data_IF_776780597867
#
_entry.id   IF_776780597867
#
_cell.length_a   1.000
_cell.length_b   1.000
_cell.length_c   1.000
_cell.angle_alpha   90.00
_cell.angle_beta   90.00
_cell.angle_gamma   90.00
#
_symmetry.space_group_name_H-M   'P 1'
#
loop_
_entity.id
_entity.type
_entity.pdbx_description
1 polymer ?
#
# COMPACT_ATOMS: atom_id res chain seq x y z
N UNK A 1 -3.91 -28.20 -13.60
CA UNK A 1 -4.37 -27.62 -13.29
C UNK A 1 -5.93 -26.36 -13.22
N UNK A 2 -6.81 -26.35 -12.48
CA UNK A 2 -7.94 -25.29 -12.98
C UNK A 2 -7.54 -24.24 -13.04
N UNK A 3 -7.90 -23.45 -14.37
CA UNK A 3 -7.70 -22.30 -14.69
C UNK A 3 -8.58 -21.01 -14.22
N UNK A 4 -8.17 -20.55 -13.42
CA UNK A 4 -8.92 -19.55 -12.65
C UNK A 4 -9.76 -18.67 -13.78
N UNK A 5 -11.10 -18.50 -13.39
CA UNK A 5 -12.07 -17.94 -14.02
C UNK A 5 -12.04 -16.16 -13.82
N UNK A 6 -11.80 -15.37 -14.70
CA UNK A 6 -12.04 -13.80 -14.69
C UNK A 6 -13.00 -13.55 -14.98
N UNK A 7 -13.63 -12.85 -13.76
CA UNK A 7 -14.99 -12.25 -13.55
C UNK A 7 -14.70 -10.19 -14.42
N UNK A 8 -14.78 -10.27 -15.75
CA UNK A 8 -14.76 -9.46 -16.50
C UNK A 8 -15.60 -8.23 -15.64
N UNK A 9 -16.82 -8.56 -15.89
CA UNK A 9 -17.54 -6.95 -15.10
C UNK A 9 -17.42 -6.37 -13.72
N UNK A 10 -16.75 -7.59 -12.75
CA UNK A 10 -16.12 -7.06 -11.51
C UNK A 10 -14.98 -6.02 -12.00
N UNK A 11 -14.17 -6.72 -12.72
CA UNK A 11 -12.56 -6.06 -13.00
C UNK A 11 -13.31 -4.58 -13.73
N UNK A 12 -14.16 -5.08 -14.95
CA UNK A 12 -14.38 -3.74 -15.90
C UNK A 12 -14.60 -2.26 -14.39
N UNK A 13 -15.58 -2.63 -13.73
CA UNK A 13 -16.02 -1.70 -12.86
C UNK A 13 -14.45 -1.19 -12.22
N UNK A 14 -13.82 -2.43 -11.41
CA UNK A 14 -12.30 -1.90 -10.89
C UNK A 14 -11.99 -0.92 -11.50
N UNK A 15 -11.80 -0.77 -12.81
CA UNK A 15 -10.82 -0.17 -13.92
C UNK A 15 -11.29 1.19 -13.82
N UNK A 16 -12.28 1.34 -13.26
CA UNK A 16 -12.99 3.18 -12.86
C UNK A 16 -11.78 3.64 -11.86
N UNK A 17 -11.47 4.71 -11.88
CA UNK A 17 -10.72 5.08 -11.15
C UNK A 17 -9.96 4.17 -10.70
N UNK A 18 -8.77 3.86 -11.33
CA UNK A 18 -8.51 2.00 -11.24
C UNK A 18 -6.85 2.50 -9.79
N UNK A 19 -6.28 4.07 -9.84
CA UNK A 19 -5.65 4.43 -8.56
C UNK A 19 -6.28 4.44 -7.48
N UNK A 20 -7.78 4.82 -7.43
CA UNK A 20 -8.39 4.73 -5.99
C UNK A 20 -8.58 3.76 -5.86
N UNK A 21 -9.28 2.61 -6.90
CA UNK A 21 -9.35 0.77 -6.55
C UNK A 21 -7.99 0.66 -5.88
N UNK A 22 -6.77 0.52 -6.50
CA UNK A 22 -5.59 0.05 -5.76
C UNK A 22 -5.53 0.77 -4.33
N UNK A 23 -5.93 1.85 -3.89
CA UNK A 23 -5.12 2.68 -2.93
C UNK A 23 -6.08 2.31 -1.80
N UNK A 24 -7.30 2.08 -2.04
CA UNK A 24 -7.98 1.52 -1.20
C UNK A 24 -8.23 0.05 -1.02
N UNK A 25 -7.69 -0.63 -1.74
CA UNK A 25 -7.35 -2.10 -1.55
C UNK A 25 -6.06 -1.92 -0.64
N UNK A 26 -5.09 -1.31 -1.15
CA UNK A 26 -3.86 -1.50 -0.36
C UNK A 26 -4.20 -1.17 1.12
N UNK A 27 -4.76 0.04 1.44
CA UNK A 27 -5.37 0.22 2.59
C UNK A 27 -5.66 -0.20 3.44
N UNK A 28 -6.67 -1.17 2.99
CA UNK A 28 -7.11 -2.43 3.88
C UNK A 28 -6.26 -3.58 4.21
N UNK A 29 -5.35 -3.96 2.94
CA UNK A 29 -4.30 -5.21 2.95
C UNK A 29 -3.98 -4.59 3.94
N UNK A 30 -2.87 -3.42 4.33
CA UNK A 30 -2.05 -2.99 5.09
C UNK A 30 -2.32 -3.24 6.62
N UNK A 31 -3.44 -2.42 6.48
CA UNK A 31 -4.14 -2.70 7.82
C UNK A 31 -4.11 -3.94 8.69
N UNK A 32 -4.56 -4.74 7.56
CA UNK A 32 -4.87 -6.25 8.24
C UNK A 32 -3.68 -6.79 8.21
N UNK A 33 -3.07 -6.55 7.34
CA UNK A 33 -1.09 -7.39 7.28
C UNK A 33 -0.89 -6.96 8.81
N UNK A 34 -0.73 -5.79 8.99
CA UNK A 34 0.12 -4.63 10.11
C UNK A 34 -0.19 -5.83 11.44
N UNK A 35 -1.75 -6.23 11.20
CA UNK A 35 -2.05 -6.59 12.68
C UNK A 35 -1.99 -7.75 12.95
N UNK A 36 -1.86 -8.87 11.37
CA UNK A 36 -1.82 -10.33 11.79
C UNK A 36 -0.61 -10.77 11.29
N UNK A 37 0.25 -10.02 10.65
CA UNK A 37 1.58 -10.42 10.84
C UNK A 37 2.73 -10.41 11.82
N UNK A 38 2.29 -8.87 12.16
CA UNK A 38 3.29 -8.80 13.55
C UNK A 38 3.01 -9.61 14.52
N UNK A 39 2.41 -10.99 14.49
CA UNK A 39 2.07 -11.85 15.24
C UNK A 39 2.75 -13.03 14.81
N UNK A 40 3.39 -12.81 14.00
CA UNK A 40 4.30 -14.16 13.73
C UNK A 40 5.34 -13.95 13.23
N UNK A 41 5.33 -13.14 12.43
CA UNK A 41 6.92 -12.32 12.20
C UNK A 41 7.29 -11.10 12.96
N UNK A 42 8.74 -10.88 12.95
CA UNK A 42 9.15 -9.85 13.73
C UNK A 42 9.21 -8.64 12.61
N UNK A 43 8.30 -8.06 12.48
CA UNK A 43 8.37 -6.98 11.30
C UNK A 43 9.84 -5.60 11.36
N UNK A 44 10.21 -5.69 12.81
CA UNK A 44 11.12 -4.72 13.05
C UNK A 44 12.55 -5.20 12.59
N UNK A 45 12.84 -6.50 12.07
CA UNK A 45 13.97 -6.94 11.81
C UNK A 45 14.69 -6.60 10.85
N UNK A 46 13.88 -6.37 9.24
CA UNK A 46 14.48 -6.26 8.61
C UNK A 46 14.13 -4.21 8.04
N UNK A 47 15.32 -3.47 7.71
CA UNK A 47 16.09 -2.17 7.80
C UNK A 47 16.03 -1.86 6.45
N UNK A 48 15.15 -0.52 5.96
CA UNK A 48 15.62 -0.06 4.88
C UNK A 48 15.67 1.29 4.72
N UNK A 49 16.32 1.95 3.92
CA UNK A 49 16.79 3.51 3.74
C UNK A 49 16.04 4.12 2.98
N UNK A 50 14.97 4.89 3.64
CA UNK A 50 14.40 6.00 2.75
C UNK A 50 14.61 7.54 3.20
N UNK A 51 15.03 8.16 2.26
CA UNK A 51 15.27 9.70 2.49
C UNK A 51 16.31 9.83 3.29
N UNK A 52 17.21 9.30 3.46
CA UNK A 52 18.47 8.61 4.03
C UNK A 52 18.14 8.47 6.10
N UNK A 53 17.07 8.21 5.93
CA UNK A 53 16.62 7.65 7.13
C UNK A 53 16.25 6.22 7.25
N UNK A 54 16.87 5.39 8.37
CA UNK A 54 16.38 3.80 8.64
C UNK A 54 15.19 3.41 9.22
N UNK A 55 14.78 2.94 8.38
CA UNK A 55 13.26 2.51 8.95
C UNK A 55 13.07 0.67 8.78
N UNK A 56 12.29 0.53 9.95
CA UNK A 56 11.86 -0.70 9.73
C UNK A 56 10.61 -1.42 8.66
N UNK A 57 10.44 -2.43 9.11
CA UNK A 57 9.01 -2.93 7.98
C UNK A 57 8.04 -2.13 8.59
N UNK A 58 7.67 -2.26 10.04
CA UNK A 58 6.30 -1.86 10.53
C UNK A 58 6.41 -0.16 10.72
N UNK A 59 7.64 0.73 10.56
CA UNK A 59 7.39 1.71 10.31
C UNK A 59 7.12 2.34 8.71
N UNK A 60 7.58 1.41 8.10
CA UNK A 60 7.12 1.65 6.66
C UNK A 60 5.84 1.74 6.47
N UNK A 61 5.50 0.50 6.52
CA UNK A 61 3.88 0.19 6.69
C UNK A 61 2.98 1.21 7.35
N UNK A 62 3.15 2.04 8.61
CA UNK A 62 2.23 2.33 9.39
C UNK A 62 2.82 4.29 8.42
N UNK A 63 3.89 4.48 8.01
CA UNK A 63 3.76 5.73 7.32
C UNK A 63 3.16 5.44 6.08
N UNK A 64 2.66 4.56 5.50
CA UNK A 64 2.47 4.36 4.02
C UNK A 64 0.67 4.44 4.80
N UNK A 65 0.38 3.88 5.51
CA UNK A 65 -1.01 3.73 5.72
C UNK A 65 -1.43 5.38 6.40
N UNK A 66 -0.38 6.43 7.29
CA UNK A 66 -0.34 7.95 7.01
C UNK A 66 -0.71 8.49 5.87
N UNK A 67 -0.35 8.45 5.16
CA UNK A 67 -0.13 8.81 3.64
C UNK A 67 -1.38 8.65 3.30
N UNK A 68 -2.03 6.73 3.19
CA UNK A 68 -3.11 6.66 2.43
C UNK A 68 -4.23 7.49 3.56
N UNK A 69 -4.56 7.78 3.89
CA UNK A 69 -5.52 8.47 5.51
C UNK A 69 -5.42 9.69 4.81
N UNK A 70 -4.73 10.96 4.45
CA UNK A 70 -3.90 12.16 3.94
C UNK A 70 -4.63 11.88 3.05
N UNK A 71 -5.16 11.48 2.00
CA UNK A 71 -5.49 11.36 0.43
C UNK A 71 -7.31 10.50 0.52
N UNK A 72 -7.63 9.86 1.40
CA UNK A 72 -8.41 9.79 1.67
C UNK A 72 -9.94 11.17 1.05
N UNK A 73 -10.78 10.83 -0.30
CA UNK A 73 -11.23 11.63 -0.89
C UNK A 73 -10.53 12.38 -1.74
N UNK A 74 -9.55 12.03 -2.08
CA UNK A 74 -8.80 12.84 -3.05
C UNK A 74 -8.55 12.74 -3.80
N UNK A 75 -8.59 13.37 -5.24
CA UNK A 75 -8.34 12.31 -6.92
C UNK A 75 -7.24 13.55 -7.23
N UNK A 76 -6.79 12.93 -8.50
CA UNK A 76 -6.15 13.95 -9.25
C UNK A 76 -6.39 15.56 -9.49
N UNK A 77 -7.55 15.87 -9.55
CA UNK A 77 -7.70 17.06 -8.98
C UNK A 77 -7.81 17.94 -8.21
N UNK A 78 -7.22 17.28 -6.99
CA UNK A 78 -6.83 17.90 -6.06
C UNK A 78 -4.89 18.38 -6.09
N UNK A 79 -4.30 18.27 -7.20
CA UNK A 79 -3.31 18.25 -7.41
C UNK A 79 -2.02 17.46 -6.71
N UNK A 80 -1.08 18.29 -6.07
CA UNK A 80 -0.01 18.08 -5.28
C UNK A 80 -0.29 17.28 -3.86
N UNK A 81 -1.50 17.60 -3.72
CA UNK A 81 -2.24 17.37 -2.40
C UNK A 81 -2.17 15.92 -2.36
N UNK A 82 -2.94 15.25 -3.80
CA UNK A 82 -3.17 14.00 -4.27
C UNK A 82 -1.41 12.77 -4.56
N UNK A 83 -1.21 13.71 -5.73
CA UNK A 83 -0.07 13.14 -6.36
C UNK A 83 1.43 12.77 -5.63
N UNK A 84 1.72 14.44 -4.85
CA UNK A 84 2.43 13.88 -4.16
C UNK A 84 2.84 12.72 -2.94
N UNK A 85 1.71 12.78 -2.27
CA UNK A 85 1.20 11.57 -0.92
C UNK A 85 1.78 9.84 -1.71
N UNK A 86 1.09 9.99 -2.95
CA UNK A 86 0.57 8.89 -4.07
C UNK A 86 2.15 8.08 -4.58
N UNK A 87 2.76 9.39 -4.84
CA UNK A 87 4.15 9.39 -5.26
C UNK A 87 5.07 8.45 -4.02
N UNK A 88 5.02 9.25 -3.01
CA UNK A 88 5.17 8.85 -1.58
C UNK A 88 5.13 7.09 -1.35
N UNK A 89 3.75 7.08 -1.17
CA UNK A 89 3.32 5.68 -0.75
C UNK A 89 3.80 4.79 -1.98
N UNK A 90 3.99 5.00 -3.42
CA UNK A 90 4.82 3.81 -4.05
C UNK A 90 6.00 3.48 -4.16
N UNK A 91 6.88 4.81 -3.68
CA UNK A 91 8.42 4.52 -3.00
C UNK A 91 8.23 3.84 -2.01
N UNK A 92 7.82 4.09 -1.13
CA UNK A 92 7.27 2.87 -0.06
C UNK A 92 7.11 1.83 0.32
N UNK A 93 6.28 1.57 -0.55
CA UNK A 93 5.24 0.18 -1.23
C UNK A 93 6.76 -0.71 -1.73
N UNK A 94 7.65 -0.07 -2.72
CA UNK A 94 8.69 -0.90 -3.30
C UNK A 94 9.72 -1.23 -2.45
N UNK A 95 9.62 -0.24 -1.40
CA UNK A 95 10.80 -0.91 -0.81
C UNK A 95 10.75 -2.35 0.09
N UNK A 96 9.23 -2.55 0.58
CA UNK A 96 9.13 -3.60 1.59
C UNK A 96 8.55 -4.73 0.69
N UNK A 97 8.07 -4.50 -0.57
CA UNK A 97 7.09 -5.34 -1.54
C UNK A 97 7.34 -7.05 -2.02
N UNK A 98 8.39 -7.11 -1.54
CA UNK A 98 9.31 -8.85 -1.73
C UNK A 98 9.49 -8.64 -0.25
N UNK A 99 9.09 -8.51 0.50
CA UNK A 99 9.67 -8.73 1.91
C UNK A 99 8.34 -9.03 2.95
N UNK A 100 6.70 -8.66 1.92
CA UNK A 100 5.81 -8.88 2.65
C UNK A 100 4.97 -10.30 2.26
N UNK A 101 5.55 -11.23 3.30
CA UNK A 101 5.18 -12.45 3.30
C UNK A 101 5.19 -13.30 5.17
N UNK A 102 4.39 -13.94 5.58
CA UNK A 102 4.69 -15.00 6.42
C UNK A 102 4.44 -16.01 6.68
#
# INVERSE_FOLDING_TARGET
MKKKTINKKKISKECWNLDHTFLVWLKEHLTVYLKDASKIVDLNYHKFIYKNEELTQEEIIKKMLILLNSIEGKDAWDGDEYTEPCSEILDLWKLVFHSMWW
#
